data_IF_067023235118
#
_entry.id   IF_067023235118
#
_cell.length_a   1.000
_cell.length_b   1.000
_cell.length_c   1.000
_cell.angle_alpha   90.00
_cell.angle_beta   90.00
_cell.angle_gamma   90.00
#
_symmetry.space_group_name_H-M   'P 1'
#
loop_
_entity.id
_entity.type
_entity.pdbx_description
1 polymer ?
#
# COMPACT_ATOMS: atom_id res chain seq x y z
N UNK A 1 19.36 8.18 -34.93
CA UNK A 1 20.35 8.84 -33.40
C UNK A 1 18.90 9.46 -32.79
N UNK A 2 18.32 8.17 -32.04
CA UNK A 2 17.61 8.54 -31.14
C UNK A 2 18.03 8.93 -29.88
N UNK A 3 17.99 10.33 -29.31
CA UNK A 3 18.72 11.03 -27.74
C UNK A 3 17.57 10.12 -26.65
N UNK A 4 17.30 9.33 -26.30
CA UNK A 4 16.66 8.83 -25.75
C UNK A 4 16.91 9.50 -24.02
N UNK A 5 16.96 10.62 -23.66
CA UNK A 5 16.77 11.38 -22.82
C UNK A 5 16.70 10.73 -21.51
N UNK A 6 16.89 10.01 -20.95
CA UNK A 6 16.44 9.57 -19.53
C UNK A 6 15.77 10.99 -18.81
N UNK A 7 14.23 10.59 -18.39
CA UNK A 7 14.20 11.29 -17.69
C UNK A 7 14.52 12.03 -16.24
N UNK A 8 15.23 12.74 -16.01
CA UNK A 8 15.99 13.10 -14.86
C UNK A 8 15.08 13.32 -13.98
N UNK A 9 15.10 12.51 -12.91
CA UNK A 9 14.26 12.88 -11.81
C UNK A 9 14.34 13.90 -10.86
N UNK A 10 13.89 15.00 -11.74
CA UNK A 10 14.05 16.19 -10.62
C UNK A 10 13.78 16.55 -9.16
N UNK A 11 14.68 17.16 -8.39
CA UNK A 11 14.44 17.41 -6.80
C UNK A 11 13.08 17.68 -6.05
N UNK A 12 12.22 18.59 -7.20
CA UNK A 12 11.01 18.92 -6.92
C UNK A 12 10.19 17.72 -7.51
N UNK A 13 10.12 16.41 -8.19
CA UNK A 13 9.24 15.31 -8.27
C UNK A 13 9.54 14.46 -7.22
N UNK A 14 10.75 14.39 -6.70
CA UNK A 14 10.68 13.80 -5.74
C UNK A 14 9.95 14.18 -3.89
N UNK A 15 9.34 15.60 -3.88
CA UNK A 15 9.02 15.98 -2.68
C UNK A 15 7.47 15.41 -3.10
N UNK A 16 6.97 15.17 -4.25
CA UNK A 16 5.76 14.66 -4.72
C UNK A 16 5.36 13.37 -4.21
N UNK A 17 6.60 12.17 -4.02
CA UNK A 17 6.70 11.19 -3.06
C UNK A 17 6.72 10.85 -1.58
N UNK A 18 6.89 12.47 -1.06
CA UNK A 18 6.84 12.31 0.35
C UNK A 18 5.36 12.34 0.82
N UNK A 19 4.85 11.58 1.48
CA UNK A 19 3.77 11.23 2.22
C UNK A 19 3.09 12.63 3.09
N UNK A 20 2.16 13.23 2.23
CA UNK A 20 1.65 14.23 2.61
C UNK A 20 -0.10 14.05 2.73
N UNK A 21 -1.24 14.06 3.50
CA UNK A 21 -2.82 13.89 3.79
C UNK A 21 -3.13 12.30 3.68
N UNK A 22 -4.28 11.62 3.08
CA UNK A 22 -4.89 10.64 2.77
C UNK A 22 -3.99 10.20 2.36
N UNK A 23 -4.09 8.73 2.88
CA UNK A 23 -3.24 7.61 1.54
C UNK A 23 -3.51 7.26 0.20
N UNK A 24 -5.71 7.87 -0.14
CA UNK A 24 -6.01 7.64 -1.24
C UNK A 24 -5.16 9.18 -2.47
N UNK A 25 -5.11 9.94 -1.68
CA UNK A 25 -4.48 11.33 -1.96
C UNK A 25 -3.25 11.38 -2.34
N UNK A 26 -2.12 10.61 -1.74
CA UNK A 26 -0.72 9.96 -2.02
C UNK A 26 -0.88 9.05 -3.04
N UNK A 27 -1.76 8.33 -2.97
CA UNK A 27 -1.75 6.54 -3.76
C UNK A 27 -2.05 7.48 -5.42
N UNK A 28 -3.56 8.47 -5.44
CA UNK A 28 -3.11 9.10 -6.73
C UNK A 28 -2.37 9.81 -7.25
N UNK A 29 -1.61 11.11 -6.39
CA UNK A 29 -0.32 11.62 -6.56
C UNK A 29 0.86 10.60 -7.20
N UNK A 30 1.17 9.54 -6.45
CA UNK A 30 2.05 8.92 -7.25
C UNK A 30 1.75 8.36 -8.07
N UNK A 31 0.44 7.81 -8.81
CA UNK A 31 -0.19 6.89 -9.99
C UNK A 31 0.17 8.06 -11.18
N UNK A 32 -0.03 9.24 -10.90
CA UNK A 32 0.13 10.59 -11.70
C UNK A 32 1.62 10.70 -12.24
N UNK A 33 2.37 10.84 -11.08
CA UNK A 33 3.98 10.83 -11.47
C UNK A 33 4.45 9.64 -11.69
N UNK A 34 4.09 8.37 -11.22
CA UNK A 34 4.55 6.96 -12.39
C UNK A 34 3.78 7.07 -14.09
N UNK A 35 2.58 7.43 -13.81
CA UNK A 35 2.23 7.61 -15.23
C UNK A 35 3.23 8.68 -16.04
N UNK A 36 3.52 9.53 -15.72
CA UNK A 36 4.03 11.16 -16.49
C UNK A 36 5.56 10.61 -16.92
N UNK A 37 6.16 9.73 -15.64
CA UNK A 37 7.35 9.52 -15.87
C UNK A 37 8.08 8.91 -16.48
N UNK A 38 7.01 7.64 -16.70
CA UNK A 38 7.58 6.54 -18.01
C UNK A 38 6.56 7.27 -18.90
N UNK A 39 5.94 7.90 -19.36
CA UNK A 39 5.09 8.03 -20.61
C UNK A 39 4.07 6.93 -20.46
N UNK A 40 3.39 7.20 -19.88
CA UNK A 40 1.93 5.80 -19.69
C UNK A 40 0.82 6.50 -20.07
N UNK A 41 -0.01 5.71 -20.52
CA UNK A 41 -0.98 6.57 -20.76
C UNK A 41 -2.05 6.57 -19.49
N UNK A 42 -1.70 5.04 -18.76
CA UNK A 42 -2.43 4.90 -17.82
C UNK A 42 -1.99 4.49 -16.82
N UNK A 43 -1.83 4.75 -15.10
CA UNK A 43 -1.50 4.15 -14.21
C UNK A 43 -2.54 3.71 -13.14
N UNK A 44 -2.43 2.24 -12.38
CA UNK A 44 -2.83 1.99 -11.42
C UNK A 44 -2.65 0.88 -10.12
N UNK A 45 -2.61 1.76 -9.21
CA UNK A 45 -1.86 0.66 -7.81
C UNK A 45 -3.21 0.23 -7.05
N UNK A 46 -2.81 -1.32 -6.89
CA UNK A 46 -3.54 -2.44 -6.53
C UNK A 46 -3.11 -2.83 -4.78
N UNK A 47 -3.71 -2.70 -3.83
CA UNK A 47 -3.41 -2.67 -2.06
C UNK A 47 -4.33 -4.61 -2.24
N UNK A 48 -3.25 -4.95 -1.31
CA UNK A 48 -3.81 -6.46 -0.62
C UNK A 48 -5.50 -5.86 -0.10
N UNK A 49 -6.39 -6.51 -0.01
CA UNK A 49 -7.77 -5.91 1.37
C UNK A 49 -7.10 -6.53 2.39
N UNK A 50 -7.40 -5.77 3.22
CA UNK A 50 -6.49 -5.99 4.63
C UNK A 50 -7.64 -6.09 6.22
N UNK A 51 -9.16 -5.96 5.02
CA UNK A 51 -10.27 -6.56 5.81
C UNK A 51 -10.66 -7.94 5.75
N UNK A 52 -10.02 -8.77 4.76
CA UNK A 52 -10.37 -10.23 4.97
C UNK A 52 -8.58 -10.95 5.01
N UNK A 53 -8.04 -11.39 5.72
CA UNK A 53 -6.86 -11.76 6.03
C UNK A 53 -6.68 -13.07 5.64
N UNK A 54 -7.74 -14.09 5.12
CA UNK A 54 -7.53 -15.22 4.85
C UNK A 54 -7.80 -15.42 3.22
N UNK A 55 -8.51 -13.94 2.73
CA UNK A 55 -8.29 -13.58 1.13
C UNK A 55 -7.56 -12.94 0.32
N UNK A 56 -6.40 -12.79 -0.13
CA UNK A 56 -5.45 -12.16 -0.11
C UNK A 56 -5.87 -11.71 -1.86
N UNK A 57 -7.13 -11.29 -1.84
CA UNK A 57 -6.86 -10.35 -3.35
C UNK A 57 -6.78 -8.68 -3.10
N UNK A 58 -5.86 -8.51 -4.17
CA UNK A 58 -6.07 -7.00 -4.08
C UNK A 58 -7.23 -6.12 -4.78
N UNK A 59 -7.53 -4.49 -4.53
CA UNK A 59 -8.47 -3.38 -4.90
C UNK A 59 -7.76 -2.64 -5.81
N UNK A 60 -8.44 -1.99 -6.27
CA UNK A 60 -7.89 -0.96 -7.04
C UNK A 60 -7.66 0.56 -5.36
N UNK A 61 -6.88 0.97 -5.40
CA UNK A 61 -6.70 2.02 -4.31
C UNK A 61 -6.50 3.54 -4.90
N UNK A 62 -5.83 3.78 -6.20
CA UNK A 62 -5.43 4.88 -7.15
C UNK A 62 -5.79 4.69 -8.47
N UNK A 63 -5.96 5.13 -9.33
CA UNK A 63 -5.54 5.38 -10.86
C UNK A 63 -5.07 6.84 -11.28
N UNK A 64 -5.26 6.82 -12.33
CA UNK A 64 -4.20 8.23 -13.19
C UNK A 64 -4.50 7.66 -15.09
N UNK A 65 -4.99 8.69 -15.43
CA UNK A 65 -4.96 8.83 -16.92
C UNK A 65 -6.33 7.92 -17.06
N UNK A 66 -6.75 6.76 -18.15
CA UNK A 66 -8.03 6.30 -18.47
C UNK A 66 -8.09 5.06 -17.96
N UNK A 67 -8.66 4.65 -16.81
CA UNK A 67 -8.97 3.53 -16.30
C UNK A 67 -10.19 2.82 -16.51
N UNK A 68 -10.38 1.71 -16.97
CA UNK A 68 -11.92 1.40 -17.45
C UNK A 68 -12.88 1.54 -16.08
N UNK A 69 -13.99 1.66 -15.70
CA UNK A 69 -14.59 1.46 -14.75
C UNK A 69 -15.20 -0.22 -14.08
N UNK A 70 -14.85 -1.01 -15.27
CA UNK A 70 -14.56 -2.42 -14.61
C UNK A 70 -13.32 -2.95 -13.76
N UNK A 71 -12.30 -2.34 -13.75
CA UNK A 71 -11.05 -1.81 -13.54
C UNK A 71 -11.29 -1.64 -11.57
N UNK A 72 -12.15 -1.04 -11.76
CA UNK A 72 -12.25 0.15 -10.00
C UNK A 72 -12.89 -1.19 -8.82
N UNK A 73 -13.72 -2.06 -9.68
CA UNK A 73 -14.98 -3.04 -8.81
C UNK A 73 -14.04 -3.89 -9.11
N UNK A 74 -12.71 -4.53 -9.48
CA UNK A 74 -12.38 -5.91 -10.04
C UNK A 74 -11.22 -6.20 -8.86
N UNK A 75 -11.85 -7.55 -7.73
CA UNK A 75 -10.98 -7.97 -6.62
C UNK A 75 -9.99 -9.06 -7.84
N UNK A 76 -8.52 -8.89 -7.42
CA UNK A 76 -7.50 -9.98 -8.60
C UNK A 76 -6.73 -10.52 -6.93
N UNK A 77 -7.25 -11.44 -7.39
CA UNK A 77 -6.33 -12.83 -6.48
C UNK A 77 -4.41 -13.37 -6.98
N UNK A 78 -3.69 -13.96 -5.63
CA UNK A 78 -2.99 -13.73 -6.27
C UNK A 78 -3.04 -15.44 -7.51
N UNK A 79 -1.70 -14.83 -8.27
CA UNK A 79 -1.84 -15.78 -9.30
C UNK A 79 -2.74 -15.64 -11.07
N UNK A 80 -3.62 -14.81 -10.34
CA UNK A 80 -4.61 -14.50 -11.09
C UNK A 80 -4.61 -12.86 -12.53
N UNK A 81 -4.05 -13.58 -13.81
CA UNK A 81 -3.87 -12.61 -14.81
C UNK A 81 -2.35 -11.86 -14.58
N UNK A 82 -1.99 -10.77 -15.17
CA UNK A 82 -0.56 -10.00 -14.82
C UNK A 82 -0.11 -9.49 -13.54
N UNK A 83 -1.50 -8.92 -13.21
CA UNK A 83 -1.35 -8.48 -11.66
C UNK A 83 -0.73 -9.53 -10.52
N UNK A 84 -1.78 -10.67 -10.81
CA UNK A 84 -1.93 -11.98 -9.65
C UNK A 84 -0.33 -12.41 -9.81
N UNK A 85 -0.19 -12.77 -10.75
CA UNK A 85 1.50 -12.89 -11.27
C UNK A 85 2.71 -12.49 -10.64
N UNK A 86 2.39 -10.79 -10.77
CA UNK A 86 3.78 -9.70 -9.65
C UNK A 86 3.52 -10.44 -8.30
N UNK A 87 1.91 -10.19 -7.82
CA UNK A 87 1.96 -10.50 -6.49
C UNK A 87 2.41 -11.70 -5.71
N UNK A 88 2.25 -12.58 -6.22
CA UNK A 88 2.37 -13.90 -6.60
C UNK A 88 4.23 -14.40 -6.45
N UNK A 89 4.85 -14.04 -7.70
CA UNK A 89 5.96 -13.68 -8.26
C UNK A 89 7.15 -12.97 -6.74
N UNK A 90 6.42 -11.69 -6.83
CA UNK A 90 7.16 -10.61 -6.13
C UNK A 90 8.41 -9.73 -7.14
N UNK A 91 8.26 -10.05 -8.43
CA UNK A 91 9.14 -9.76 -9.52
C UNK A 91 8.46 -8.95 -10.51
N UNK A 92 8.78 -7.82 -10.83
CA UNK A 92 8.24 -6.88 -11.82
C UNK A 92 8.46 -7.83 -12.97
N UNK A 93 7.03 -7.41 -14.16
CA UNK A 93 7.24 -7.79 -15.53
C UNK A 93 7.04 -6.58 -16.46
N UNK A 94 7.60 -6.82 -17.76
CA UNK A 94 7.64 -5.97 -18.98
C UNK A 94 6.77 -6.60 -19.86
N UNK A 95 5.50 -6.40 -20.62
CA UNK A 95 4.74 -6.94 -21.69
C UNK A 95 4.80 -6.22 -23.00
N UNK A 96 5.61 -6.39 -23.49
CA UNK A 96 5.87 -5.37 -24.78
C UNK A 96 4.32 -5.42 -25.71
N UNK A 97 4.16 -6.25 -25.89
CA UNK A 97 2.86 -6.49 -26.78
C UNK A 97 1.86 -7.46 -26.43
N UNK A 98 0.97 -7.18 -25.48
CA UNK A 98 -0.55 -7.74 -24.48
C UNK A 98 -0.65 -8.71 -25.75
N UNK A 99 -1.00 -8.14 -26.67
CA UNK A 99 -1.80 -8.94 -27.58
C UNK A 99 -1.19 -10.38 -28.58
N UNK A 100 -0.35 -10.56 -28.27
CA UNK A 100 1.08 -11.31 -28.44
C UNK A 100 1.24 -12.30 -27.17
N UNK A 101 1.23 -12.12 -26.25
CA UNK A 101 1.56 -12.45 -24.72
C UNK A 101 0.62 -13.77 -24.40
N UNK A 102 1.14 -14.45 -23.40
CA UNK A 102 0.37 -15.58 -22.67
C UNK A 102 -0.72 -14.69 -22.08
N UNK A 103 -0.79 -13.37 -21.84
CA UNK A 103 -1.90 -13.06 -21.64
C UNK A 103 -2.51 -12.11 -22.31
N UNK A 104 -2.81 -12.56 -23.45
CA UNK A 104 -3.73 -11.84 -24.67
C UNK A 104 -5.31 -12.25 -24.20
N UNK A 105 -5.52 -13.53 -23.87
CA UNK A 105 -6.99 -14.08 -23.48
C UNK A 105 -7.37 -13.73 -21.71
N UNK A 106 -6.35 -12.90 -21.01
CA UNK A 106 -6.72 -12.44 -20.11
C UNK A 106 -6.95 -10.57 -20.33
N UNK A 107 -6.23 -10.35 -21.28
CA UNK A 107 -6.60 -9.08 -21.05
C UNK A 107 -8.45 -8.25 -21.44
N UNK A 108 -8.47 -7.77 -19.98
CA UNK A 108 -10.07 -7.15 -19.95
C UNK A 108 -10.39 -6.50 -20.69
N UNK A 109 -9.18 -5.88 -21.52
CA UNK A 109 -9.62 -4.51 -22.85
C UNK A 109 -9.41 -4.89 -23.85
N UNK A 110 -10.42 -5.14 -24.54
CA UNK A 110 -10.19 -5.24 -26.10
C UNK A 110 -9.97 -3.84 -26.89
N UNK A 111 -9.43 -3.07 -26.19
CA UNK A 111 -9.36 -2.15 -26.97
C UNK A 111 -7.63 -1.73 -27.78
N UNK A 112 -7.85 -1.57 -28.83
CA UNK A 112 -7.33 -1.66 -29.57
C UNK A 112 -5.55 -0.88 -29.50
N UNK A 113 -5.23 0.18 -28.69
CA UNK A 113 -4.67 1.29 -28.46
C UNK A 113 -3.31 0.94 -27.36
N UNK A 114 -3.37 0.01 -26.20
CA UNK A 114 -2.55 -0.55 -25.63
C UNK A 114 -2.04 -1.44 -25.80
N UNK A 115 -0.69 -1.25 -26.37
CA UNK A 115 -0.16 -2.82 -26.50
C UNK A 115 0.83 -3.32 -25.33
N UNK A 116 1.43 -2.16 -24.24
CA UNK A 116 2.40 -2.75 -23.84
C UNK A 116 2.04 -2.57 -22.46
N UNK A 117 2.69 -3.49 -21.35
CA UNK A 117 2.29 -3.05 -19.86
C UNK A 117 3.57 -3.25 -18.81
N UNK A 118 3.66 -2.24 -17.93
CA UNK A 118 4.83 -2.34 -16.79
C UNK A 118 3.94 -2.53 -15.60
N UNK A 119 4.46 -3.85 -14.95
CA UNK A 119 3.83 -4.46 -13.41
C UNK A 119 5.12 -4.31 -12.77
N UNK A 120 5.00 -3.86 -11.81
CA UNK A 120 5.69 -3.97 -10.58
C UNK A 120 5.46 -3.90 -9.22
N UNK A 121 5.70 -5.00 -8.26
CA UNK A 121 4.99 -5.00 -7.04
C UNK A 121 5.81 -3.92 -5.70
N UNK A 122 4.43 -3.65 -5.21
CA UNK A 122 4.57 -2.66 -4.29
C UNK A 122 5.13 -3.52 -2.47
N UNK A 123 6.11 -2.93 -2.10
CA UNK A 123 6.72 -4.18 -1.34
C UNK A 123 7.10 -3.28 -0.25
N UNK A 124 6.59 -3.56 1.60
CA UNK A 124 6.95 -3.36 2.36
C UNK A 124 7.91 -4.46 3.23
N UNK A 125 9.16 -3.85 3.67
CA UNK A 125 9.66 -4.52 4.15
C UNK A 125 9.96 -6.05 3.69
N UNK A 126 9.91 -6.08 2.52
CA UNK A 126 10.27 -7.07 1.67
C UNK A 126 9.35 -8.12 1.26
N UNK A 127 8.19 -7.95 1.76
CA UNK A 127 6.85 -8.14 1.30
C UNK A 127 5.90 -7.83 0.70
N UNK A 128 5.47 -8.32 -0.16
CA UNK A 128 5.09 -7.61 -1.31
C UNK A 128 3.49 -7.08 -0.78
N UNK A 129 3.04 -5.83 -1.12
CA UNK A 129 1.80 -5.68 -0.31
C UNK A 129 0.76 -5.40 -1.64
N UNK A 130 0.77 -5.47 -2.80
CA UNK A 130 0.06 -4.90 -4.16
C UNK A 130 1.16 -4.47 -4.77
N UNK A 131 0.49 -4.36 -6.22
CA UNK A 131 1.19 -3.84 -7.60
C UNK A 131 0.94 -3.03 -7.86
N UNK A 132 1.41 -2.01 -8.53
CA UNK A 132 1.55 -0.88 -9.84
C UNK A 132 1.70 -1.22 -10.75
N UNK A 133 0.69 -0.81 -12.15
CA UNK A 133 1.01 -1.31 -13.12
C UNK A 133 0.33 -0.01 -13.90
N UNK A 134 0.95 -0.07 -15.23
CA UNK A 134 1.35 1.10 -15.83
C UNK A 134 0.84 0.56 -18.05
N UNK A 135 0.65 1.23 -18.60
CA UNK A 135 -0.18 1.08 -19.73
C UNK A 135 0.41 2.16 -20.63
N UNK A 136 0.68 1.58 -22.12
CA UNK A 136 1.28 2.56 -22.79
C UNK A 136 1.27 1.56 -24.30
N UNK A 137 2.38 2.54 -25.37
CA UNK A 137 2.63 1.99 -26.85
C UNK A 137 3.63 0.94 -26.55
N UNK A 138 4.49 1.50 -25.63
CA UNK A 138 5.84 1.04 -26.16
C UNK A 138 6.59 0.73 -24.13
N UNK A 139 7.27 0.28 -24.39
CA UNK A 139 8.13 0.00 -22.87
C UNK A 139 9.72 -0.76 -22.99
N UNK A 140 10.76 -0.29 -22.28
CA UNK A 140 11.56 -0.23 -22.48
C UNK A 140 12.14 -1.23 -20.90
N UNK A 141 13.38 -1.99 -21.26
CA UNK A 141 13.70 -2.55 -19.81
C UNK A 141 14.33 -1.20 -18.54
N UNK A 142 14.99 -0.47 -19.25
CA UNK A 142 15.14 1.38 -18.90
C UNK A 142 14.28 1.67 -17.97
N UNK A 143 12.85 1.79 -18.48
CA UNK A 143 11.70 2.42 -17.88
C UNK A 143 11.03 1.28 -16.98
N UNK A 144 11.37 0.26 -17.08
CA UNK A 144 10.86 -0.93 -16.47
C UNK A 144 11.58 -0.54 -15.14
N UNK A 145 13.25 -0.62 -15.07
CA UNK A 145 13.96 -0.53 -13.79
C UNK A 145 13.76 0.88 -13.00
N UNK A 146 12.99 2.29 -13.93
CA UNK A 146 12.86 3.69 -12.96
C UNK A 146 11.24 2.99 -12.63
N UNK A 147 10.22 2.91 -12.84
CA UNK A 147 9.37 2.07 -12.94
C UNK A 147 9.22 0.90 -11.53
N UNK A 148 10.32 0.44 -11.45
CA UNK A 148 10.45 -0.59 -10.01
C UNK A 148 10.72 0.37 -8.60
N UNK A 149 12.26 1.57 -8.99
CA UNK A 149 11.91 2.52 -8.28
C UNK A 149 10.90 3.12 -7.53
N UNK A 150 10.00 3.66 -8.37
CA UNK A 150 8.66 4.18 -8.00
C UNK A 150 7.93 2.97 -7.19
N UNK A 151 7.53 1.91 -7.60
CA UNK A 151 6.96 1.10 -7.05
C UNK A 151 7.76 0.88 -5.57
N UNK A 152 9.01 1.27 -5.05
CA UNK A 152 9.63 1.46 -4.03
C UNK A 152 8.99 2.63 -3.21
N UNK A 153 9.31 3.24 -3.81
CA UNK A 153 8.87 4.81 -3.17
C UNK A 153 7.26 4.46 -2.48
N UNK A 154 6.32 3.99 -3.52
CA UNK A 154 5.15 4.02 -3.08
C UNK A 154 4.88 3.26 -2.06
N UNK A 155 5.52 2.30 -1.98
CA UNK A 155 5.57 1.09 -0.44
C UNK A 155 5.72 2.02 0.32
N UNK A 156 7.31 2.81 0.15
CA UNK A 156 7.26 3.73 1.68
C UNK A 156 6.37 4.63 1.99
N UNK A 157 6.11 5.15 1.18
CA UNK A 157 4.29 6.42 1.04
C UNK A 157 3.62 5.32 1.82
N UNK A 158 3.10 4.64 1.85
CA UNK A 158 1.85 3.31 2.13
C UNK A 158 2.26 3.13 3.52
N UNK A 159 3.48 2.56 3.67
CA UNK A 159 4.00 2.23 5.23
C UNK A 159 4.29 3.46 6.30
N UNK A 160 4.73 4.78 5.73
CA UNK A 160 4.48 5.84 6.33
C UNK A 160 3.57 6.46 6.50
N UNK A 161 2.47 6.37 6.15
CA UNK A 161 1.02 7.01 6.09
C UNK A 161 0.35 6.11 7.09
N UNK A 162 0.74 4.41 6.83
CA UNK A 162 -0.26 3.37 7.64
C UNK A 162 0.45 3.73 8.88
N UNK A 163 1.71 4.01 9.52
CA UNK A 163 2.25 4.12 10.58
C UNK A 163 1.88 5.66 10.98
N UNK A 164 1.37 6.98 10.36
CA UNK A 164 0.88 7.97 11.32
C UNK A 164 -0.54 7.82 11.38
N UNK A 165 -1.04 6.55 10.57
CA UNK A 165 -2.48 6.58 11.10
C UNK A 165 -2.45 5.33 12.48
N UNK A 166 -1.28 4.55 12.70
CA UNK A 166 -1.57 4.02 14.35
C UNK A 166 -1.22 4.85 15.13
N UNK A 167 -0.43 5.97 15.49
CA UNK A 167 0.19 7.06 15.89
C UNK A 167 -0.97 8.14 16.57
N UNK A 168 -1.89 8.73 15.02
CA UNK A 168 -3.13 9.26 15.41
C UNK A 168 -3.83 8.65 15.94
N UNK A 169 -4.46 7.41 15.85
CA UNK A 169 -5.26 6.12 16.31
C UNK A 169 -5.32 5.95 17.91
N UNK A 170 -3.65 6.26 18.48
CA UNK A 170 -3.50 6.26 19.79
C UNK A 170 -3.22 7.26 20.27
N UNK A 171 -3.25 8.21 20.05
CA UNK A 171 -3.14 9.86 20.69
C UNK A 171 -4.34 10.33 20.27
N UNK A 172 -4.94 9.38 19.48
CA UNK A 172 -6.86 10.22 19.88
C UNK A 172 -7.10 9.45 20.96
N UNK A 173 -7.08 8.37 21.04
CA UNK A 173 -7.67 7.28 22.03
C UNK A 173 -7.18 7.81 23.41
N UNK A 174 -5.96 7.86 23.99
CA UNK A 174 -5.35 8.66 24.73
C UNK A 174 -5.96 9.87 25.60
N UNK A 175 -6.48 11.16 24.71
CA UNK A 175 -6.90 12.28 24.62
C UNK A 175 -8.05 11.84 24.99
N UNK A 176 -8.93 11.12 24.42
CA UNK A 176 -10.44 10.77 24.94
C UNK A 176 -10.55 10.11 26.01
N UNK A 177 -9.44 9.20 26.45
CA UNK A 177 -9.18 8.93 27.71
C UNK A 177 -8.46 10.16 29.17
N UNK A 178 -8.19 10.99 28.42
CA UNK A 178 -7.70 12.05 29.59
C UNK A 178 -9.54 13.30 29.54
N UNK A 179 -9.56 13.42 28.50
CA UNK A 179 -10.74 14.27 29.02
C UNK A 179 -11.87 14.34 29.37
N UNK A 180 -12.31 13.08 29.52
CA UNK A 180 -13.46 12.56 30.35
C UNK A 180 -14.50 12.71 29.99
N UNK A 181 -14.86 12.85 27.85
CA UNK A 181 -15.89 13.38 27.28
C UNK A 181 -17.39 12.39 27.49
N UNK A 182 -18.13 13.00 27.78
CA UNK A 182 -19.62 12.46 27.72
C UNK A 182 -19.94 11.14 26.82
N UNK A 183 -19.33 11.01 25.60
CA UNK A 183 -19.87 9.81 25.04
C UNK A 183 -19.04 8.60 25.01
N UNK A 184 -18.15 8.35 26.51
CA UNK A 184 -17.60 7.27 26.74
C UNK A 184 -18.30 6.09 27.54
N UNK A 185 -19.71 6.62 27.72
CA UNK A 185 -20.69 5.84 28.23
C UNK A 185 -21.15 4.34 27.33
N UNK A 186 -20.30 4.65 26.04
CA UNK A 186 -20.26 3.22 25.31
C UNK A 186 -19.37 2.20 25.67
N UNK A 187 -18.53 2.32 26.43
CA UNK A 187 -17.45 1.66 26.46
C UNK A 187 -18.14 1.49 28.51
N UNK A 188 -18.77 1.28 29.28
CA UNK A 188 -18.89 1.08 30.57
C UNK A 188 -17.91 -0.16 31.18
N UNK A 189 -16.87 -1.20 30.39
CA UNK A 189 -16.36 -2.41 30.59
C UNK A 189 -15.12 -2.19 30.08
N UNK A 190 -13.77 -1.55 30.88
CA UNK A 190 -12.37 -1.47 30.50
C UNK A 190 -11.94 -2.71 29.98
N UNK A 191 -12.36 -4.20 30.05
CA UNK A 191 -11.99 -5.38 29.91
C UNK A 191 -12.16 -5.10 27.92
N UNK A 192 -13.56 -4.76 28.35
CA UNK A 192 -14.00 -4.97 26.44
C UNK A 192 -13.03 -3.85 25.76
N UNK A 193 -13.11 -2.78 25.98
CA UNK A 193 -12.25 -1.76 25.55
C UNK A 193 -10.37 -2.17 25.10
N UNK A 194 -10.18 -2.94 26.13
CA UNK A 194 -8.52 -3.74 25.91
C UNK A 194 -8.87 -4.58 25.23
N UNK A 195 -9.97 -5.34 24.73
CA UNK A 195 -10.10 -5.96 23.64
C UNK A 195 -10.43 -5.65 22.49
N UNK A 196 -10.71 -4.62 22.43
CA UNK A 196 -10.83 -3.60 21.02
C UNK A 196 -9.67 -2.87 20.50
N UNK A 197 -8.63 -2.64 21.64
CA UNK A 197 -7.39 -1.85 21.48
C UNK A 197 -6.28 -3.07 20.79
N UNK A 198 -6.59 -4.21 21.77
CA UNK A 198 -5.41 -5.42 21.43
C UNK A 198 -6.21 -5.92 20.04
N UNK A 199 -7.27 -5.50 19.47
CA UNK A 199 -8.04 -6.32 18.60
C UNK A 199 -6.99 -4.67 17.01
N UNK A 200 -7.14 -3.73 17.65
CA UNK A 200 -7.18 -2.60 16.68
C UNK A 200 -5.58 -2.68 16.30
N UNK A 201 -4.43 -2.83 17.24
CA UNK A 201 -3.67 -2.59 17.66
C UNK A 201 -2.68 -4.04 16.40
N UNK A 202 -3.78 -4.96 16.93
CA UNK A 202 -2.99 -6.35 16.36
C UNK A 202 -3.08 -5.96 14.42
N UNK A 203 -4.54 -5.63 13.91
CA UNK A 203 -5.07 -5.45 12.72
C UNK A 203 -4.10 -4.50 11.87
N UNK A 204 -4.02 -3.02 12.31
CA UNK A 204 -2.97 -2.14 12.30
C UNK A 204 -1.66 -2.14 11.83
N UNK A 205 -0.70 -3.11 12.74
CA UNK A 205 0.39 -3.44 12.97
C UNK A 205 0.59 -4.63 11.81
N UNK A 206 -0.30 -5.17 11.50
CA UNK A 206 -0.39 -6.55 10.52
C UNK A 206 -0.48 -5.48 8.74
N UNK A 207 -1.41 -4.70 8.84
CA UNK A 207 -1.76 -3.48 7.71
C UNK A 207 -0.05 -2.57 7.45
N UNK A 208 0.49 -2.11 8.46
CA UNK A 208 1.77 -1.47 8.53
C UNK A 208 3.20 -2.41 7.70
N UNK A 209 2.64 -3.99 7.47
CA UNK A 209 3.53 -5.04 7.05
C UNK A 209 4.07 -5.37 8.30
N UNK A 210 4.26 -5.53 9.46
CA UNK A 210 4.94 -5.93 10.42
C UNK A 210 4.76 -7.63 10.61
N UNK A 211 5.93 -8.40 10.07
CA UNK A 211 5.86 -9.50 10.69
C UNK A 211 5.36 -9.90 11.70
N UNK A 212 4.98 -11.25 12.43
CA UNK A 212 4.46 -12.06 13.01
C UNK A 212 5.03 -11.93 14.68
N UNK A 213 6.26 -12.24 14.34
CA UNK A 213 7.41 -11.98 15.46
C UNK A 213 7.73 -10.61 15.64
N UNK A 214 7.52 -9.42 14.76
CA UNK A 214 7.59 -7.90 15.34
C UNK A 214 6.13 -7.80 16.58
N UNK A 215 5.46 -8.11 15.70
CA UNK A 215 3.98 -7.55 16.60
C UNK A 215 4.07 -8.46 17.85
N UNK A 216 4.20 -9.64 17.92
CA UNK A 216 4.72 -10.47 19.51
C UNK A 216 5.79 -9.28 20.25
N UNK A 217 6.96 -9.34 19.60
CA UNK A 217 7.74 -7.98 20.52
C UNK A 217 7.26 -6.70 21.09
N UNK A 218 6.61 -6.17 20.11
CA UNK A 218 5.92 -4.81 20.29
C UNK A 218 4.63 -5.31 21.26
N UNK A 219 4.27 -6.37 21.47
CA UNK A 219 3.39 -6.35 22.54
C UNK A 219 3.79 -7.11 23.77
N UNK A 220 4.94 -7.40 23.61
CA UNK A 220 6.12 -7.92 24.97
C UNK A 220 6.29 -6.79 25.65
N UNK A 221 6.72 -5.57 24.53
CA UNK A 221 7.46 -4.45 25.24
C UNK A 221 6.34 -4.10 26.18
N UNK A 222 5.12 -2.97 25.64
CA UNK A 222 3.97 -3.03 26.68
C UNK A 222 3.54 -3.60 27.45
N UNK A 223 3.55 -5.10 27.74
CA UNK A 223 3.15 -5.26 28.81
C UNK A 223 4.28 -5.56 29.63
N UNK A 224 5.38 -5.34 29.43
CA UNK A 224 6.73 -4.96 30.41
C UNK A 224 6.99 -3.34 31.14
N UNK A 225 6.09 -2.48 29.91
CA UNK A 225 6.09 -1.27 30.49
C UNK A 225 5.21 -1.17 31.59
N UNK A 226 3.81 -1.97 30.99
CA UNK A 226 2.42 -2.20 32.36
C UNK A 226 2.86 -2.52 33.47
N UNK A 227 3.57 -3.67 32.99
CA UNK A 227 4.30 -4.28 34.96
C UNK A 227 5.15 -3.27 35.67
N UNK A 228 5.92 -2.66 34.77
CA UNK A 228 6.98 -1.58 35.37
C UNK A 228 6.29 -0.58 36.25
N UNK A 229 5.19 0.25 35.29
CA UNK A 229 3.86 1.33 36.28
C UNK A 229 3.12 0.45 37.15
N UNK A 230 2.93 -1.01 37.05
CA UNK A 230 2.04 -1.39 38.36
C UNK A 230 3.02 -1.30 39.27
N UNK A 231 4.36 -1.77 39.31
CA UNK A 231 5.67 -1.86 40.32
C UNK A 231 5.67 -0.43 41.01
N UNK A 232 5.52 0.33 40.25
CA UNK A 232 6.00 1.69 41.32
C UNK A 232 4.43 2.25 41.63
N UNK A 233 4.06 2.09 41.03
CA UNK A 233 2.48 2.03 41.95
C UNK A 233 2.10 1.89 43.36
N UNK A 234 2.17 0.47 43.29
CA UNK A 234 2.32 -0.58 44.53
C UNK A 234 3.61 -0.24 45.38
N UNK A 235 4.71 0.59 45.09
CA UNK A 235 5.55 1.48 46.09
C UNK A 235 5.35 2.72 46.53
N UNK A 236 4.50 3.46 45.87
CA UNK A 236 3.90 4.55 46.35
C UNK A 236 2.94 4.64 47.48
N UNK A 237 1.95 3.67 47.46
CA UNK A 237 0.98 3.45 48.52
C UNK A 237 1.72 2.39 49.88
#
# INVERSE_FOLDING_TARGET
>A
MNDHAMPLLRLHDTQALLASGSLEDNLHSHAELARRLVGATSCSVMLLNSDAPDDLRMRLCASAGEVPPAASEALVASGEGICGRVLASGRALLVEDISRSEFAGLARHKRAAVPALMSAPVRIDGRTVGVVNVTGTTFSEAELGLFEVIALFIGKSVQVIQLQGLLASRFAHLALVREGTPGAAAYQNPDDLARILARSFFKEMTRAGFAPGQIVSAASELIGQLNGSLQDATHQA
#
